data_IF_575628565480
#
_entry.id   IF_575628565480
#
_cell.length_a   1.000
_cell.length_b   1.000
_cell.length_c   1.000
_cell.angle_alpha   90.00
_cell.angle_beta   90.00
_cell.angle_gamma   90.00
#
_symmetry.space_group_name_H-M   'P 1'
#
loop_
_entity.id
_entity.type
_entity.pdbx_description
1 polymer ?
#
# COMPACT_ATOMS: atom_id res chain seq x y z
N UNK A 1 2.89 -0.93 -6.44
CA UNK A 1 3.48 -0.10 -6.74
C UNK A 1 4.13 -0.72 -7.91
N UNK A 2 4.37 -0.66 -9.20
CA UNK A 2 5.45 -0.98 -9.86
C UNK A 2 6.84 -0.64 -10.00
N UNK A 3 7.53 -0.44 -11.26
CA UNK A 3 9.09 0.17 -11.40
C UNK A 3 8.56 1.35 -12.17
N UNK A 4 9.14 2.17 -12.06
CA UNK A 4 9.43 3.30 -12.25
C UNK A 4 9.03 3.49 -13.87
N UNK A 5 8.82 2.17 -14.85
CA UNK A 5 8.93 1.52 -16.01
C UNK A 5 7.37 1.33 -16.63
N UNK A 6 6.46 1.41 -15.60
CA UNK A 6 5.38 0.74 -15.04
C UNK A 6 5.09 -0.45 -15.15
N UNK A 7 6.14 -1.53 -15.04
CA UNK A 7 6.07 -2.66 -14.84
C UNK A 7 5.82 -3.38 -13.68
N UNK A 8 5.00 -4.36 -13.46
CA UNK A 8 5.03 -5.36 -11.98
C UNK A 8 6.01 -5.89 -11.64
N UNK A 9 6.55 -5.98 -10.35
CA UNK A 9 8.20 -6.45 -9.65
C UNK A 9 7.30 -8.14 -9.52
N UNK A 10 6.82 -8.63 -9.74
CA UNK A 10 6.31 -9.81 -10.11
C UNK A 10 6.41 -10.57 -11.23
N UNK A 11 6.77 -10.20 -12.06
CA UNK A 11 6.23 -10.56 -13.47
C UNK A 11 8.18 -10.83 -13.51
N UNK A 12 8.47 -12.51 -14.80
CA UNK A 12 9.75 -12.68 -14.66
C UNK A 12 11.07 -11.55 -15.15
N UNK A 13 10.24 -10.91 -15.93
CA UNK A 13 11.18 -10.08 -16.80
C UNK A 13 10.99 -8.55 -16.06
N UNK A 14 11.80 -7.81 -15.21
CA UNK A 14 11.38 -6.27 -14.69
C UNK A 14 12.74 -5.60 -14.58
N UNK A 15 12.25 -4.80 -14.79
CA UNK A 15 13.52 -3.68 -14.09
C UNK A 15 14.06 -3.66 -12.34
N UNK A 16 13.56 -4.32 -12.15
CA UNK A 16 13.43 -4.52 -10.47
C UNK A 16 14.56 -5.28 -10.28
N UNK A 17 15.62 -4.87 -9.15
CA UNK A 17 16.41 -5.71 -8.00
C UNK A 17 15.71 -6.27 -6.84
N UNK A 18 16.26 -7.63 -6.63
CA UNK A 18 15.41 -7.63 -4.96
C UNK A 18 17.00 -7.27 -4.15
N UNK A 19 17.95 -6.96 -4.55
CA UNK A 19 18.87 -6.56 -4.13
C UNK A 19 18.84 -5.06 -3.84
N UNK A 20 18.32 -4.28 -4.33
CA UNK A 20 17.84 -3.02 -3.99
C UNK A 20 16.18 -2.41 -4.28
N UNK A 21 15.38 -3.12 -3.63
CA UNK A 21 14.18 -3.16 -3.97
C UNK A 21 13.28 -2.32 -3.99
N UNK A 22 13.33 -0.97 -3.58
CA UNK A 22 13.03 0.40 -3.56
C UNK A 22 13.45 1.27 -4.87
N UNK A 23 14.48 0.97 -5.43
CA UNK A 23 14.92 1.61 -6.57
C UNK A 23 13.96 1.59 -7.57
N UNK A 24 14.02 2.77 -8.26
CA UNK A 24 13.01 3.06 -9.40
C UNK A 24 11.81 2.56 -9.65
N UNK A 25 10.82 3.01 -8.32
CA UNK A 25 9.46 2.30 -8.42
C UNK A 25 9.02 3.45 -8.49
N UNK A 26 7.75 3.41 -8.58
CA UNK A 26 6.61 4.20 -8.30
C UNK A 26 6.74 5.08 -7.36
N UNK A 27 6.46 6.70 -7.91
CA UNK A 27 7.56 7.56 -7.23
C UNK A 27 6.32 7.60 -5.90
N UNK A 28 4.85 7.48 -6.19
CA UNK A 28 3.78 7.17 -4.80
C UNK A 28 4.19 6.10 -3.82
N UNK A 29 5.39 5.43 -4.14
CA UNK A 29 5.40 4.55 -3.22
C UNK A 29 6.30 5.01 -1.80
N UNK A 30 7.10 6.46 -2.17
CA UNK A 30 7.98 7.03 -1.11
C UNK A 30 6.69 8.07 -0.28
N UNK A 31 6.00 8.38 -1.44
CA UNK A 31 4.71 9.36 -1.38
C UNK A 31 4.29 9.11 0.13
N UNK A 32 4.12 7.40 -0.07
CA UNK A 32 2.60 6.98 0.65
C UNK A 32 3.21 6.30 2.21
N UNK A 33 4.54 5.68 1.91
CA UNK A 33 5.52 5.16 3.44
C UNK A 33 6.39 5.72 3.37
N UNK A 34 7.01 5.53 4.38
CA UNK A 34 8.54 5.91 4.60
C UNK A 34 9.05 4.72 4.33
N UNK A 35 9.94 5.15 3.64
CA UNK A 35 11.14 3.85 3.04
C UNK A 35 12.13 3.91 3.88
N UNK A 36 12.28 2.35 4.74
CA UNK A 36 13.34 2.28 5.64
C UNK A 36 14.86 2.09 4.70
N UNK A 37 15.91 2.36 5.72
CA UNK A 37 17.43 1.69 5.49
C UNK A 37 17.11 0.29 4.21
N UNK A 38 17.93 0.59 3.46
CA UNK A 38 18.57 -0.70 2.89
C UNK A 38 19.87 -0.64 2.17
N UNK A 39 20.97 -1.87 2.61
CA UNK A 39 22.02 -1.51 2.74
C UNK A 39 22.60 -1.11 3.19
N UNK A 40 23.74 0.02 3.10
CA UNK A 40 24.75 1.07 3.32
C UNK A 40 24.15 2.79 3.36
N UNK A 41 22.73 2.95 3.01
CA UNK A 41 21.95 3.67 2.93
C UNK A 41 21.54 4.05 1.96
N UNK A 42 20.82 3.57 0.92
CA UNK A 42 20.85 4.31 -0.69
C UNK A 42 19.78 4.64 -0.63
N UNK A 43 18.74 4.40 -0.16
CA UNK A 43 17.09 5.23 -0.32
C UNK A 43 15.81 5.00 1.15
N UNK A 44 16.76 5.67 2.37
CA UNK A 44 16.66 5.74 3.26
C UNK A 44 15.52 7.12 3.40
N UNK A 45 14.39 6.98 3.79
CA UNK A 45 14.12 8.44 4.41
C UNK A 45 14.57 9.04 5.48
N UNK A 46 14.58 10.15 6.59
CA UNK A 46 14.74 10.54 7.52
C UNK A 46 13.81 10.69 8.72
N UNK A 47 13.96 10.22 9.61
CA UNK A 47 12.86 10.78 10.99
C UNK A 47 12.10 12.08 10.68
N UNK A 48 11.24 12.58 11.09
CA UNK A 48 10.25 13.64 10.59
C UNK A 48 10.87 14.74 11.53
N UNK A 49 11.58 16.24 10.95
CA UNK A 49 12.50 16.83 11.66
C UNK A 49 13.50 16.72 12.19
N UNK A 50 14.20 15.68 11.75
CA UNK A 50 15.54 14.86 11.91
C UNK A 50 16.63 14.87 10.90
N UNK A 51 18.41 14.12 11.11
CA UNK A 51 19.03 14.13 10.17
C UNK A 51 18.85 12.30 10.62
N UNK A 52 18.43 11.52 11.13
CA UNK A 52 18.63 10.39 11.41
C UNK A 52 17.78 9.61 10.48
N UNK A 53 18.60 8.61 9.83
CA UNK A 53 18.27 7.62 8.70
C UNK A 53 16.43 6.94 9.39
N UNK A 54 15.85 6.55 8.93
CA UNK A 54 14.49 5.69 9.43
C UNK A 54 15.00 4.44 8.88
N UNK A 55 15.70 3.96 9.73
CA UNK A 55 16.40 2.11 10.20
C UNK A 55 15.30 1.64 11.00
N UNK A 56 14.87 0.60 10.03
CA UNK A 56 14.07 -0.44 10.43
C UNK A 56 14.04 -2.13 10.88
N UNK A 57 15.24 -1.67 10.08
CA UNK A 57 16.09 -4.03 9.98
C UNK A 57 16.17 -4.17 11.33
N UNK A 58 15.80 -5.52 11.41
CA UNK A 58 15.73 -6.44 12.75
C UNK A 58 17.22 -6.62 13.44
N UNK A 59 17.36 -6.64 14.29
CA UNK A 59 18.48 -7.12 14.82
C UNK A 59 19.49 -5.72 15.38
N UNK A 60 19.24 -4.45 15.34
CA UNK A 60 19.99 -3.58 15.47
C UNK A 60 19.71 -2.69 17.08
N UNK A 61 19.26 -3.74 17.94
CA UNK A 61 19.11 -3.22 19.33
C UNK A 61 20.38 -2.31 19.62
N UNK A 62 19.36 -0.80 20.11
CA UNK A 62 20.58 -0.27 20.62
C UNK A 62 20.98 1.12 19.67
N UNK A 63 20.79 0.60 18.07
CA UNK A 63 21.25 1.54 16.89
C UNK A 63 19.87 2.29 16.24
N UNK A 64 18.67 1.75 16.26
CA UNK A 64 17.57 2.71 16.47
C UNK A 64 16.17 2.25 17.07
N UNK A 65 15.61 2.96 17.60
CA UNK A 65 14.49 2.78 18.45
C UNK A 65 12.91 2.04 17.45
N UNK A 66 13.74 2.26 16.36
CA UNK A 66 12.54 2.23 14.86
C UNK A 66 12.74 0.98 14.43
N UNK A 67 13.75 -0.03 14.72
CA UNK A 67 13.66 -1.45 14.45
C UNK A 67 12.58 -2.64 14.97
N UNK A 68 11.91 -3.30 14.04
CA UNK A 68 11.18 -4.51 13.81
C UNK A 68 10.91 -5.07 15.13
N UNK A 69 9.95 -5.15 15.91
CA UNK A 69 10.14 -6.16 16.94
C UNK A 69 10.76 -5.25 17.92
N UNK A 70 11.70 -4.23 18.40
CA UNK A 70 12.28 -3.35 19.07
C UNK A 70 11.99 -3.02 19.93
N UNK A 71 10.55 -2.67 20.48
CA UNK A 71 9.22 -2.37 21.12
C UNK A 71 8.19 -2.43 20.70
N UNK A 72 6.96 -2.41 21.77
CA UNK A 72 5.58 -2.26 21.09
C UNK A 72 5.18 -0.76 20.68
N UNK A 73 5.68 -0.17 20.84
CA UNK A 73 5.77 1.09 19.68
C UNK A 73 6.36 1.29 18.43
N UNK A 74 7.69 -0.04 18.10
CA UNK A 74 7.90 -0.09 16.73
C UNK A 74 7.01 -0.31 16.30
N UNK A 75 7.46 -0.21 14.25
CA UNK A 75 6.36 -0.85 12.99
C UNK A 75 6.91 -2.44 13.23
N UNK A 76 5.72 -3.59 13.15
CA UNK A 76 5.88 -4.26 13.04
C UNK A 76 6.18 -5.21 11.56
N UNK A 77 5.78 -4.66 10.66
CA UNK A 77 6.80 -4.70 8.91
C UNK A 77 7.37 -4.28 8.56
N UNK A 78 8.09 -3.09 9.44
CA UNK A 78 9.49 -1.95 8.53
C UNK A 78 9.34 -1.24 7.96
N UNK A 79 7.64 -0.83 7.79
CA UNK A 79 6.95 0.37 7.09
C UNK A 79 6.28 0.76 8.24
N UNK A 80 6.10 2.25 8.01
CA UNK A 80 5.64 3.47 8.73
C UNK A 80 4.64 4.41 7.42
N UNK A 81 3.87 4.53 7.60
CA UNK A 81 2.67 5.49 7.10
C UNK A 81 3.08 6.95 6.71
N UNK A 82 3.39 7.60 5.80
CA UNK A 82 3.60 8.52 5.33
C UNK A 82 2.71 9.93 5.18
N UNK A 83 1.98 9.13 4.43
CA UNK A 83 0.50 9.86 3.79
C UNK A 83 -0.33 10.36 4.75
N UNK A 84 -0.78 12.00 4.73
CA UNK A 84 -1.20 12.64 5.81
C UNK A 84 -0.16 12.92 6.85
N UNK A 85 1.47 12.96 6.72
CA UNK A 85 2.02 13.66 7.36
C UNK A 85 2.53 15.02 6.96
N UNK A 86 2.65 15.94 7.54
CA UNK A 86 2.96 17.23 7.28
C UNK A 86 4.15 17.44 7.71
N UNK A 87 5.52 17.88 7.39
CA UNK A 87 6.74 18.49 8.33
C UNK A 87 6.70 19.59 9.09
N UNK A 88 5.23 20.15 9.07
CA UNK A 88 5.18 21.68 9.95
C UNK A 88 4.66 21.10 11.18
N UNK A 89 4.31 20.24 11.12
CA UNK A 89 3.71 19.85 11.80
C UNK A 89 4.60 18.90 13.21
N UNK A 90 5.62 19.02 12.96
CA UNK A 90 6.52 18.22 14.04
C UNK A 90 6.80 18.46 15.27
N UNK A 91 6.49 19.83 15.45
CA UNK A 91 6.68 20.50 16.50
C UNK A 91 5.45 20.58 17.63
N UNK A 92 4.52 19.67 16.95
CA UNK A 92 3.11 19.42 17.70
C UNK A 92 2.41 18.23 16.91
N UNK A 93 2.82 17.35 16.86
CA UNK A 93 2.42 16.05 16.41
C UNK A 93 0.58 15.55 16.94
N UNK A 94 0.18 16.19 17.94
CA UNK A 94 -0.89 16.21 18.41
C UNK A 94 -2.33 17.47 17.88
N UNK A 95 -1.42 18.34 16.82
CA UNK A 95 -2.27 19.43 16.56
C UNK A 95 -1.66 20.13 14.93
N UNK A 96 -2.70 18.95 14.52
CA UNK A 96 -1.88 18.84 12.85
C UNK A 96 -3.29 19.69 11.78
N UNK A 97 -2.94 20.21 11.30
CA UNK A 97 -4.16 21.11 10.17
C UNK A 97 -4.74 20.27 9.03
N UNK A 98 -4.31 19.24 8.65
CA UNK A 98 -4.41 18.30 7.90
C UNK A 98 -5.98 18.14 7.56
N UNK A 99 -6.30 18.09 6.54
CA UNK A 99 -7.50 17.46 6.22
C UNK A 99 -7.50 16.02 5.57
N UNK A 100 -8.13 14.88 5.89
CA UNK A 100 -9.25 14.14 5.76
C UNK A 100 -9.84 13.74 4.28
N UNK A 101 -9.00 13.03 2.78
CA UNK A 101 -9.87 13.10 2.22
C UNK A 101 -10.80 11.84 2.16
N UNK A 102 -11.83 12.78 2.12
CA UNK A 102 -13.16 11.72 1.82
C UNK A 102 -13.61 11.23 0.57
N UNK A 103 -13.31 11.89 -0.51
CA UNK A 103 -13.64 11.84 -2.04
C UNK A 103 -12.61 12.62 -2.88
N UNK A 104 -11.73 12.56 -3.71
CA UNK A 104 -10.55 12.87 -4.93
C UNK A 104 -10.97 12.96 -6.50
N UNK A 105 -10.83 13.50 -7.18
CA UNK A 105 -11.08 13.43 -8.63
C UNK A 105 -10.67 11.94 -8.65
N UNK A 106 -9.08 11.85 -8.73
CA UNK A 106 -8.72 10.39 -9.22
C UNK A 106 -9.69 9.29 -8.57
N UNK A 107 -10.19 9.40 -7.34
CA UNK A 107 -11.38 7.83 -7.01
C UNK A 107 -12.37 7.94 -8.42
N UNK A 108 -13.00 9.20 -8.35
CA UNK A 108 -14.02 9.26 -9.45
C UNK A 108 -13.68 8.96 -11.00
N UNK A 109 -12.08 9.36 -11.34
CA UNK A 109 -12.00 8.93 -12.87
C UNK A 109 -11.88 7.09 -12.32
N UNK A 110 -11.26 6.59 -11.72
CA UNK A 110 -10.77 5.62 -11.56
C UNK A 110 -12.22 4.02 -11.74
N UNK A 111 -13.04 5.03 -10.53
CA UNK A 111 -14.15 4.77 -11.05
C UNK A 111 -15.20 4.93 -12.10
N UNK A 112 -14.77 5.80 -12.66
CA UNK A 112 -15.40 5.82 -14.12
C UNK A 112 -15.03 4.72 -14.95
N UNK A 113 -13.44 4.70 -14.65
CA UNK A 113 -12.79 3.61 -15.99
C UNK A 113 -13.24 2.51 -15.37
N UNK A 114 -13.36 2.06 -14.25
CA UNK A 114 -13.79 0.38 -13.80
C UNK A 114 -15.20 0.30 -14.33
N UNK A 115 -16.49 1.24 -13.90
CA UNK A 115 -17.77 1.14 -14.78
C UNK A 115 -17.89 0.70 -15.73
N UNK A 116 -16.68 1.44 -16.81
CA UNK A 116 -17.05 1.38 -18.27
C UNK A 116 -16.21 -0.15 -19.03
N UNK A 117 -15.31 -0.43 -18.00
CA UNK A 117 -14.48 -1.78 -18.28
C UNK A 117 -15.42 -2.85 -17.90
N UNK A 118 -16.41 -2.97 -16.83
CA UNK A 118 -16.77 -3.62 -16.16
C UNK A 118 -19.12 -3.85 -17.02
N UNK A 119 -18.89 -2.79 -18.06
CA UNK A 119 -19.92 -2.64 -18.99
C UNK A 119 -19.45 -3.54 -20.43
N UNK A 120 -18.48 -3.57 -20.46
CA UNK A 120 -17.62 -3.85 -21.76
C UNK A 120 -17.75 -2.66 -22.63
N UNK A 121 -17.86 -1.29 -22.45
CA UNK A 121 -17.78 0.08 -23.20
C UNK A 121 -16.25 0.38 -22.90
N UNK A 122 -15.47 -0.22 -23.64
CA UNK A 122 -13.65 -0.29 -23.54
C UNK A 122 -13.49 0.68 -24.28
N UNK A 123 -13.85 2.36 -24.38
CA UNK A 123 -12.80 3.03 -25.40
C UNK A 123 -12.04 4.00 -24.85
N UNK A 124 -11.64 4.56 -25.78
CA UNK A 124 -10.08 5.91 -25.68
C UNK A 124 -10.63 6.39 -23.91
N UNK A 125 -12.13 6.67 -23.74
CA UNK A 125 -11.59 7.69 -22.56
C UNK A 125 -11.68 6.53 -21.00
N UNK A 126 -11.83 5.54 -21.17
CA UNK A 126 -11.25 4.67 -20.22
C UNK A 126 -9.79 4.59 -19.77
N UNK A 127 -8.89 4.78 -21.13
CA UNK A 127 -7.25 5.11 -20.86
C UNK A 127 -7.18 6.51 -20.97
N UNK A 128 -8.12 7.26 -21.14
CA UNK A 128 -7.87 8.53 -20.68
C UNK A 128 -8.00 9.01 -19.03
N UNK A 129 -8.73 8.28 -18.53
CA UNK A 129 -9.43 8.37 -16.89
C UNK A 129 -8.46 7.81 -16.35
N UNK A 130 -7.81 6.70 -16.26
CA UNK A 130 -6.21 6.00 -15.92
C UNK A 130 -4.96 6.91 -15.83
N UNK A 131 -4.73 7.51 -17.61
CA UNK A 131 -3.65 7.79 -17.63
C UNK A 131 -3.81 9.51 -16.65
N UNK A 132 -4.80 10.17 -16.72
CA UNK A 132 -5.11 11.66 -15.89
C UNK A 132 -4.34 11.48 -14.92
N UNK A 133 -4.14 9.96 -14.11
CA UNK A 133 -3.97 10.00 -12.47
C UNK A 133 -2.49 9.46 -12.99
N UNK A 134 -1.72 8.45 -13.80
CA UNK A 134 -0.93 7.71 -14.28
C UNK A 134 0.66 8.94 -14.81
N UNK A 135 0.37 9.82 -15.22
CA UNK A 135 0.51 11.13 -15.90
C UNK A 135 0.40 12.47 -15.34
N UNK A 136 -0.02 12.42 -13.79
CA UNK A 136 0.22 13.51 -12.90
C UNK A 136 1.72 13.74 -12.71
N UNK A 137 1.81 15.17 -12.95
CA UNK A 137 3.63 15.52 -12.94
C UNK A 137 4.21 15.06 -12.10
N UNK A 138 3.92 14.82 -10.80
CA UNK A 138 4.30 14.51 -9.73
C UNK A 138 4.81 12.39 -9.71
N UNK A 139 3.63 11.85 -10.53
CA UNK A 139 4.16 10.54 -10.71
C UNK A 139 4.73 10.47 -12.09
N UNK A 140 4.20 10.70 -13.04
CA UNK A 140 4.75 10.22 -14.53
C UNK A 140 5.41 8.99 -14.64
N UNK A 141 4.24 8.39 -14.42
CA UNK A 141 4.45 6.46 -14.91
C UNK A 141 3.91 6.29 -16.43
N UNK A 142 4.28 5.35 -17.32
CA UNK A 142 4.25 4.87 -18.60
C UNK A 142 2.34 5.09 -18.76
N UNK A 143 1.75 5.90 -19.54
CA UNK A 143 0.25 5.58 -20.02
C UNK A 143 0.65 3.91 -20.31
N UNK A 144 -0.62 3.47 -20.08
CA UNK A 144 -1.62 2.41 -20.41
C UNK A 144 -2.22 2.48 -21.55
N UNK A 145 -2.20 1.41 -22.31
CA UNK A 145 -3.22 1.14 -23.99
C UNK A 145 -4.37 0.68 -23.78
N UNK A 146 -5.04 0.86 -24.67
CA UNK A 146 -6.45 -0.07 -24.63
C UNK A 146 -6.35 -1.53 -24.56
N UNK A 147 -6.80 -2.39 -24.04
CA UNK A 147 -6.30 -4.06 -24.06
C UNK A 147 -8.09 -4.79 -23.62
N UNK A 148 -8.03 -5.72 -23.61
CA UNK A 148 -9.06 -6.92 -23.55
C UNK A 148 -9.92 -6.42 -21.77
N UNK A 149 -11.10 -6.60 -22.42
CA UNK A 149 -11.73 -6.36 -20.17
C UNK A 149 -11.05 -7.29 -19.19
N UNK A 150 -10.52 -8.19 -19.50
CA UNK A 150 -10.27 -8.88 -17.95
C UNK A 150 -8.79 -8.03 -17.72
N UNK A 151 -7.52 -7.71 -18.27
CA UNK A 151 -7.10 -7.19 -18.70
C UNK A 151 -7.23 -5.50 -18.14
N UNK A 152 -7.83 -5.21 -18.42
CA UNK A 152 -8.48 -3.81 -18.29
C UNK A 152 -8.94 -3.54 -16.84
N UNK A 153 -9.40 -4.60 -16.38
CA UNK A 153 -10.35 -5.04 -15.08
C UNK A 153 -8.94 -5.22 -14.13
N UNK A 154 -7.93 -5.88 -14.34
CA UNK A 154 -6.55 -6.15 -13.25
C UNK A 154 -5.97 -4.52 -13.39
N UNK A 155 -5.59 -3.88 -14.18
CA UNK A 155 -5.04 -2.71 -14.42
C UNK A 155 -5.46 -1.36 -13.83
N UNK A 156 -7.10 -0.92 -13.99
CA UNK A 156 -7.64 -0.33 -13.19
C UNK A 156 -7.85 -0.70 -11.27
N UNK A 157 -8.15 -2.13 -11.19
CA UNK A 157 -8.18 -2.51 -9.98
C UNK A 157 -6.68 -2.05 -9.14
N UNK A 158 -5.95 -2.48 -9.98
CA UNK A 158 -4.43 -1.67 -9.49
C UNK A 158 -4.20 -0.58 -9.11
N UNK A 159 -4.58 0.28 -10.47
CA UNK A 159 -4.41 1.92 -10.15
C UNK A 159 -4.68 1.93 -9.16
N UNK A 160 -6.33 1.54 -8.68
CA UNK A 160 -7.12 2.29 -7.33
C UNK A 160 -5.81 1.94 -6.36
N UNK A 161 -5.74 0.76 -5.99
CA UNK A 161 -5.37 0.11 -4.94
C UNK A 161 -3.70 0.78 -4.36
N UNK A 162 -2.88 1.73 -5.63
CA UNK A 162 -1.51 2.22 -5.16
C UNK A 162 -2.20 3.41 -5.32
N UNK A 163 -3.07 4.33 -5.96
CA UNK A 163 -2.92 6.04 -6.04
C UNK A 163 -3.97 6.03 -4.64
N UNK A 164 -5.17 5.13 -3.88
CA UNK A 164 -5.48 5.11 -3.02
C UNK A 164 -4.87 4.54 -1.95
N UNK A 165 -4.26 4.69 -1.82
CA UNK A 165 -3.18 3.13 -0.71
C UNK A 165 -3.43 4.20 0.46
N UNK A 166 -3.95 3.62 1.76
CA UNK A 166 -3.91 4.24 3.14
C UNK A 166 -4.60 5.20 3.04
N UNK A 167 -5.90 5.06 2.23
CA UNK A 167 -7.26 6.08 2.12
C UNK A 167 -8.19 5.14 2.79
N UNK A 168 -8.80 4.13 3.15
CA UNK A 168 -9.27 3.58 3.54
C UNK A 168 -10.33 2.59 2.77
N UNK A 169 -9.79 2.74 1.60
CA UNK A 169 -11.01 2.08 0.45
C UNK A 169 -10.41 0.72 -0.36
N UNK A 170 -9.61 0.28 0.29
CA UNK A 170 -8.74 -1.14 -0.32
C UNK A 170 -9.77 -2.20 0.79
N UNK A 171 -9.94 -1.79 1.86
CA UNK A 171 -11.25 -3.08 2.45
C UNK A 171 -12.33 -3.15 2.00
N UNK A 172 -12.85 -2.19 1.44
CA UNK A 172 -14.47 -2.24 0.23
C UNK A 172 -14.26 -2.75 -0.74
N UNK A 173 -12.73 -2.31 -1.61
CA UNK A 173 -13.03 -2.53 -2.62
C UNK A 173 -12.58 -4.09 -2.85
N UNK A 174 -12.01 -4.91 -2.34
CA UNK A 174 -11.59 -6.27 -2.43
C UNK A 174 -12.79 -7.03 -1.68
N UNK A 175 -13.57 -6.45 -0.79
CA UNK A 175 -14.84 -7.05 -0.51
C UNK A 175 -16.04 -6.80 -1.62
N UNK A 176 -16.38 -5.97 -1.94
CA UNK A 176 -17.33 -5.97 -3.28
C UNK A 176 -16.65 -6.90 -4.49
N UNK A 177 -15.24 -6.90 -4.74
CA UNK A 177 -15.35 -7.50 -5.98
C UNK A 177 -14.85 -8.84 -5.49
N UNK A 178 -15.28 -9.64 -4.36
CA UNK A 178 -14.84 -10.81 -4.12
C UNK A 178 -14.15 -11.47 -4.22
N UNK A 179 -12.60 -10.86 -3.45
CA UNK A 179 -11.20 -11.00 -4.05
C UNK A 179 -10.76 -11.28 -2.49
N UNK A 180 -11.40 -10.56 -1.73
CA UNK A 180 -10.99 -10.94 -0.28
C UNK A 180 -10.48 -11.58 0.25
N UNK A 181 -11.01 -12.74 -0.29
CA UNK A 181 -10.81 -14.40 0.31
C UNK A 181 -9.54 -14.87 -0.34
N UNK A 182 -9.11 -14.36 -1.63
CA UNK A 182 -7.61 -14.46 -1.97
C UNK A 182 -6.67 -13.98 -1.35
N UNK A 183 -6.42 -12.62 -1.27
CA UNK A 183 -5.72 -11.13 -0.83
C UNK A 183 -5.46 -11.06 0.59
N UNK A 184 -6.54 -11.98 1.46
CA UNK A 184 -6.52 -12.06 2.84
C UNK A 184 -6.46 -13.12 3.38
N UNK A 185 -5.17 -14.06 2.76
CA UNK A 185 -4.90 -15.13 3.17
C UNK A 185 -3.49 -15.21 4.08
N UNK A 186 -2.53 -15.99 4.45
CA UNK A 186 -1.76 -16.27 5.12
C UNK A 186 -0.78 -15.40 6.02
N UNK A 187 0.38 -15.57 5.99
CA UNK A 187 1.48 -14.42 6.51
C UNK A 187 1.09 -13.16 6.02
N UNK A 188 1.66 -11.82 7.47
CA UNK A 188 1.82 -11.27 6.32
C UNK A 188 3.22 -9.78 6.25
N UNK A 189 4.03 -10.26 5.11
CA UNK A 189 5.21 -9.68 4.90
C UNK A 189 4.81 -8.19 4.74
N UNK A 190 6.61 -8.07 5.19
CA UNK A 190 6.40 -6.66 5.28
C UNK A 190 7.87 -6.09 4.44
N UNK A 191 8.31 -5.37 4.85
CA UNK A 191 10.02 -4.80 4.01
C UNK A 191 10.83 -6.18 3.69
N UNK A 192 11.52 -5.55 2.52
CA UNK A 192 12.80 -6.53 2.11
C UNK A 192 13.52 -5.66 2.57
N UNK A 193 14.63 -6.16 3.59
CA UNK A 193 15.58 -5.68 4.16
C UNK A 193 16.96 -6.38 3.84
N UNK A 194 18.50 -5.89 4.17
CA UNK A 194 19.48 -6.55 4.09
C UNK A 194 20.01 -7.01 5.97
N UNK A 195 20.08 -8.20 6.23
CA UNK A 195 20.34 -7.96 7.60
C UNK A 195 21.35 -7.38 8.41
N UNK A 196 21.36 -6.66 9.36
CA UNK A 196 21.89 -5.38 10.03
C UNK A 196 23.63 -5.83 10.58
N UNK A 197 23.38 -7.10 11.17
CA UNK A 197 24.83 -7.65 11.60
C UNK A 197 25.45 -8.45 10.66
N UNK A 198 24.77 -8.40 9.05
CA UNK A 198 25.31 -9.17 8.54
C UNK A 198 24.77 -9.07 7.06
N UNK A 199 24.92 -8.05 5.84
CA UNK A 199 24.30 -7.86 4.77
C UNK A 199 25.05 -8.79 3.73
N UNK A 200 25.78 -9.52 4.12
CA UNK A 200 26.73 -10.35 2.99
C UNK A 200 25.52 -11.55 2.74
N UNK A 201 24.65 -12.17 4.00
CA UNK A 201 23.53 -12.91 3.80
C UNK A 201 22.72 -13.03 2.66
N UNK A 202 22.53 -11.72 1.84
CA UNK A 202 21.47 -11.40 1.06
C UNK A 202 20.02 -10.79 1.99
N UNK A 203 19.10 -10.48 0.69
CA UNK A 203 18.54 -9.71 1.20
C UNK A 203 17.02 -10.79 1.64
N UNK A 204 16.12 -10.24 2.77
CA UNK A 204 15.34 -11.51 3.96
C UNK A 204 14.16 -10.39 3.65
N UNK A 205 12.66 -10.91 3.73
CA UNK A 205 11.69 -10.49 4.23
C UNK A 205 10.79 -10.19 5.49
N UNK A 206 10.96 -9.24 6.00
CA UNK A 206 10.00 -9.43 7.50
C UNK A 206 8.50 -9.81 7.57
N UNK A 207 8.12 -10.50 8.39
CA UNK A 207 6.98 -11.54 8.55
C UNK A 207 6.23 -11.27 9.60
N UNK A 208 5.50 -10.47 9.99
CA UNK A 208 4.48 -9.86 11.04
C UNK A 208 4.16 -11.61 11.61
N UNK A 209 4.70 -11.73 12.67
CA UNK A 209 4.56 -13.25 13.57
C UNK A 209 3.11 -13.62 14.30
N UNK A 210 2.45 -11.90 14.65
CA UNK A 210 2.06 -11.84 15.58
C UNK A 210 0.03 -12.49 15.04
N UNK A 211 0.38 -12.28 13.94
CA UNK A 211 -1.20 -13.33 13.09
C UNK A 211 -0.93 -13.59 11.68
N UNK A 212 -1.33 -14.90 11.47
CA UNK A 212 -1.67 -14.52 10.29
C UNK A 212 -3.16 -14.82 10.04
N UNK A 213 -3.57 -14.29 8.84
CA UNK A 213 -5.00 -14.00 7.86
C UNK A 213 -5.42 -14.95 7.72
N UNK A 214 -6.87 -15.42 7.80
CA UNK A 214 -7.70 -15.82 7.80
C UNK A 214 -8.96 -15.31 7.30
N UNK A 215 -9.35 -15.31 5.81
CA UNK A 215 -10.62 -14.85 5.39
C UNK A 215 -11.75 -15.72 5.15
N UNK A 216 -12.78 -15.44 5.29
CA UNK A 216 -14.32 -16.94 5.42
C UNK A 216 -15.18 -15.76 4.40
N UNK A 217 -16.46 -16.74 3.65
CA UNK A 217 -17.42 -16.41 3.42
C UNK A 217 -18.18 -15.36 4.38
N UNK A 218 -18.43 -16.02 5.61
CA UNK A 218 -19.09 -15.00 6.70
C UNK A 218 -18.09 -13.32 6.85
N UNK A 219 -16.72 -13.49 6.85
CA UNK A 219 -16.25 -12.40 6.70
C UNK A 219 -16.70 -11.30 5.88
N UNK A 220 -17.11 -11.88 5.07
CA UNK A 220 -17.75 -10.47 3.68
C UNK A 220 -18.69 -9.99 4.38
N UNK A 221 -19.74 -9.89 5.11
CA UNK A 221 -20.69 -9.28 6.26
C UNK A 221 -20.15 -8.69 7.11
N UNK A 222 -20.73 -7.69 7.69
CA UNK A 222 -20.22 -7.70 9.50
C UNK A 222 -21.12 -8.24 10.54
N UNK A 223 -21.04 -8.92 11.32
CA UNK A 223 -21.65 -9.33 11.99
C UNK A 223 -22.97 -8.30 12.50
N UNK A 224 -24.20 -8.32 12.92
CA UNK A 224 -25.32 -7.45 13.33
C UNK A 224 -24.74 -7.30 14.95
N UNK A 225 -24.50 -6.82 15.88
CA UNK A 225 -24.10 -7.01 16.80
C UNK A 225 -24.44 -7.40 18.12
N UNK A 226 -24.49 -8.30 18.91
CA UNK A 226 -25.33 -9.33 19.73
C UNK A 226 -26.13 -8.34 20.46
N UNK A 227 -26.10 -7.21 20.93
CA UNK A 227 -27.12 -6.54 21.65
C UNK A 227 -28.33 -6.01 21.15
N UNK A 228 -27.90 -5.78 19.45
CA UNK A 228 -29.17 -5.42 18.47
C UNK A 228 -30.27 -6.83 18.61
N UNK A 229 -29.18 -8.32 18.25
CA UNK A 229 -30.38 -9.68 18.19
C UNK A 229 -31.00 -9.47 19.41
N UNK A 230 -30.80 -8.84 20.69
CA UNK A 230 -31.07 -9.19 21.56
C UNK A 230 -32.16 -8.32 22.09
N UNK A 231 -32.09 -6.97 21.57
CA UNK A 231 -33.50 -6.37 21.15
C UNK A 231 -33.98 -6.34 20.80
N UNK A 232 -34.21 -7.07 19.13
CA UNK A 232 -35.01 -7.20 18.41
C UNK A 232 -35.23 -8.32 17.71
N UNK A 233 -35.94 -9.27 17.81
CA UNK A 233 -36.00 -10.54 17.41
C UNK A 233 -36.09 -10.58 15.78
N UNK A 234 -36.79 -9.48 15.17
CA UNK A 234 -36.84 -9.47 14.02
C UNK A 234 -35.20 -8.99 13.25
N UNK A 235 -34.37 -8.78 14.00
CA UNK A 235 -32.87 -8.79 13.59
C UNK A 235 -32.69 -10.56 13.28
N UNK A 236 -32.59 -11.41 12.23
CA UNK A 236 -32.37 -12.86 11.62
C UNK A 236 -31.06 -12.95 12.75
N UNK A 237 -30.94 -14.30 12.54
CA UNK A 237 -29.94 -15.01 12.19
C UNK A 237 -28.86 -15.26 11.06
#
# INVERSE_FOLDING_TARGET
YETISGKSIFAADTDWDYYDPYKDRDPRLQATVWLPVFGTGTYSDFRLGTNIPFDTRPGQSGNSPDYVNGSNVATATGFMLKKYLDPLDASNVNNGGINFINIRYADVLLMYAEAKIELDEIDASVVDAINAVRQRPSVNLPPITLLDQATMRDKVRHERMVELAMEGLRFYDIRRWKTAIDVMQGPIPGMVYLPFENEAAGPDTVIWQATVRIYTEADYEFPIPFRELELNPNLGK
#
